data_IF_569503614369
#
_entry.id   IF_569503614369
#
_cell.length_a   1.000
_cell.length_b   1.000
_cell.length_c   1.000
_cell.angle_alpha   90.00
_cell.angle_beta   90.00
_cell.angle_gamma   90.00
#
_symmetry.space_group_name_H-M   'P 1'
#
loop_
_entity.id
_entity.type
_entity.pdbx_description
1 polymer ?
#
# COMPACT_ATOMS: atom_id res chain seq x y z
N UNK A 1 17.38 -0.51 -0.36
CA UNK A 1 18.45 -0.18 -1.23
C UNK A 1 18.96 -1.25 -1.04
N UNK A 2 19.27 -1.95 -2.24
CA UNK A 2 19.76 -3.08 -2.98
C UNK A 2 21.28 -2.96 -3.44
N UNK A 3 21.84 -4.22 -3.61
CA UNK A 3 23.26 -4.46 -3.49
C UNK A 3 23.60 -3.77 -4.93
N UNK A 4 23.05 -3.33 -5.49
CA UNK A 4 23.69 -2.81 -6.96
C UNK A 4 23.39 -1.45 -7.14
N UNK A 5 23.39 -0.60 -6.39
CA UNK A 5 22.67 1.11 -6.24
C UNK A 5 22.06 1.51 -7.01
N UNK A 6 21.28 0.86 -7.86
CA UNK A 6 20.12 1.22 -8.86
C UNK A 6 18.76 1.78 -8.24
N UNK A 7 18.78 3.13 -8.86
CA UNK A 7 17.25 3.39 -8.03
C UNK A 7 16.14 3.13 -9.08
N UNK A 8 15.59 2.21 -8.54
CA UNK A 8 14.36 1.42 -8.79
C UNK A 8 12.99 2.63 -8.59
N UNK A 9 12.47 3.00 -9.15
CA UNK A 9 11.09 4.04 -9.52
C UNK A 9 10.25 3.01 -8.35
N UNK A 10 9.71 3.51 -7.46
CA UNK A 10 8.27 2.95 -7.10
C UNK A 10 7.18 4.00 -7.38
N UNK A 11 6.01 3.27 -7.33
CA UNK A 11 4.46 3.78 -7.87
C UNK A 11 3.93 4.26 -6.55
N UNK A 12 3.89 5.28 -6.01
CA UNK A 12 3.54 5.41 -4.81
C UNK A 12 1.89 5.83 -5.29
N UNK A 13 0.91 4.68 -4.10
CA UNK A 13 -0.57 4.72 -4.48
C UNK A 13 -0.93 4.93 -2.75
N UNK A 14 -1.25 6.45 -2.39
CA UNK A 14 -1.25 6.98 -1.38
C UNK A 14 -2.40 6.53 -0.56
N UNK A 15 -3.44 6.30 0.45
CA UNK A 15 -4.89 5.13 1.26
C UNK A 15 -5.19 6.48 2.43
N UNK A 16 -4.67 7.70 2.33
CA UNK A 16 -5.07 8.29 3.05
C UNK A 16 -6.05 8.78 3.44
N UNK A 17 -7.00 8.98 1.95
CA UNK A 17 -8.29 9.40 1.48
C UNK A 17 -8.67 7.28 1.49
N UNK A 18 -9.94 7.47 1.72
CA UNK A 18 -11.27 6.80 1.77
C UNK A 18 -11.30 6.43 -0.43
N UNK A 19 -10.55 7.06 -1.14
CA UNK A 19 -10.59 7.34 -2.57
C UNK A 19 -8.79 6.79 -2.84
N UNK A 20 -8.62 6.23 -3.76
CA UNK A 20 -7.57 5.90 -4.16
C UNK A 20 -6.90 7.12 -4.83
N UNK A 21 -5.50 7.96 -4.81
CA UNK A 21 -5.09 9.06 -5.07
C UNK A 21 -3.98 9.04 -5.94
N UNK A 22 -3.65 9.43 -7.09
CA UNK A 22 -2.64 9.51 -7.89
C UNK A 22 -1.65 9.71 -7.43
N UNK A 23 -0.80 10.36 -8.24
CA UNK A 23 0.44 11.11 -8.18
C UNK A 23 0.56 12.68 -7.93
N UNK A 24 -0.58 13.11 -8.59
CA UNK A 24 -0.86 14.76 -8.49
C UNK A 24 -1.76 14.69 -7.30
N UNK A 25 -1.90 13.69 -6.45
CA UNK A 25 -3.02 14.05 -5.19
C UNK A 25 -4.56 14.16 -5.48
N UNK A 26 -4.90 13.98 -6.76
CA UNK A 26 -6.05 13.81 -7.22
C UNK A 26 -6.84 12.43 -6.83
N UNK A 27 -7.86 12.56 -6.49
CA UNK A 27 -8.66 11.34 -6.29
C UNK A 27 -9.25 11.14 -7.68
N UNK A 28 -8.48 9.30 -7.98
CA UNK A 28 -8.32 8.55 -8.63
C UNK A 28 -10.32 8.21 -9.24
N UNK A 29 -10.82 8.29 -10.31
CA UNK A 29 -12.01 7.88 -10.49
C UNK A 29 -11.81 6.54 -10.92
N UNK A 30 -12.97 6.14 -10.41
CA UNK A 30 -12.52 4.15 -10.35
C UNK A 30 -12.33 3.77 -11.40
N UNK A 31 -12.77 4.61 -12.59
CA UNK A 31 -12.48 4.21 -14.22
C UNK A 31 -11.20 4.75 -14.71
N UNK A 32 -10.25 5.56 -13.89
CA UNK A 32 -8.76 6.42 -13.91
C UNK A 32 -8.15 4.77 -13.36
N UNK A 33 -8.89 4.69 -12.42
CA UNK A 33 -7.70 3.52 -11.46
C UNK A 33 -7.84 1.65 -12.80
N UNK A 34 -8.91 1.71 -13.14
CA UNK A 34 -9.24 0.56 -13.88
C UNK A 34 -8.29 0.63 -14.76
N UNK A 35 -8.35 2.39 -15.75
CA UNK A 35 -7.63 2.56 -16.85
C UNK A 35 -5.92 2.56 -16.62
N UNK A 36 -5.67 3.24 -15.77
CA UNK A 36 -4.48 2.80 -15.19
C UNK A 36 -3.92 1.72 -15.24
N UNK A 37 -4.45 0.56 -14.61
CA UNK A 37 -4.16 -0.63 -13.70
C UNK A 37 -3.95 -1.55 -15.27
N UNK A 38 -5.21 -1.64 -16.40
CA UNK A 38 -5.48 -1.69 -17.18
C UNK A 38 -3.91 -1.24 -18.64
N UNK A 39 -3.53 0.22 -17.96
CA UNK A 39 -2.58 0.40 -18.88
C UNK A 39 -1.50 0.47 -18.78
N UNK A 40 -1.20 -0.48 -17.71
CA UNK A 40 0.41 -0.29 -17.23
C UNK A 40 0.88 -1.02 -18.55
N UNK A 41 2.06 -0.90 -18.82
CA UNK A 41 2.45 -1.63 -19.82
C UNK A 41 3.68 -2.49 -18.83
N UNK A 42 3.89 -4.03 -19.49
CA UNK A 42 5.03 -4.65 -19.41
C UNK A 42 6.12 -4.18 -18.41
N UNK A 43 6.37 -2.91 -18.95
CA UNK A 43 7.70 -2.69 -18.21
C UNK A 43 7.00 -1.54 -16.91
N UNK A 44 6.06 -1.11 -16.71
CA UNK A 44 5.38 -0.23 -15.92
C UNK A 44 5.07 -1.46 -14.43
N UNK A 45 4.60 -2.94 -15.05
CA UNK A 45 4.60 -3.98 -14.01
C UNK A 45 6.20 -4.56 -13.25
N UNK A 46 6.98 -4.04 -13.85
CA UNK A 46 8.55 -4.20 -13.02
C UNK A 46 8.53 -3.52 -11.89
N UNK A 47 7.99 -2.15 -11.45
CA UNK A 47 7.94 -1.75 -10.73
C UNK A 47 7.19 -1.91 -9.74
N UNK A 48 7.61 -1.86 -8.87
CA UNK A 48 6.95 -2.43 -7.12
C UNK A 48 6.26 -1.31 -7.38
N UNK A 49 4.40 -1.11 -6.88
CA UNK A 49 3.67 -0.27 -6.08
C UNK A 49 3.95 -0.40 -4.51
N UNK A 50 4.05 0.80 -4.07
CA UNK A 50 3.70 0.71 -2.47
C UNK A 50 2.73 1.09 -2.06
N UNK A 51 2.38 0.76 -1.80
CA UNK A 51 1.03 0.84 -0.87
C UNK A 51 0.87 1.45 0.43
N UNK A 52 0.68 2.53 0.56
CA UNK A 52 1.36 3.51 1.97
C UNK A 52 0.49 3.75 2.91
N UNK A 53 0.12 3.59 4.47
CA UNK A 53 -0.52 3.79 5.09
C UNK A 53 -1.72 2.64 5.10
N UNK A 54 -2.00 1.19 4.52
CA UNK A 54 -2.60 0.59 4.45
C UNK A 54 -3.62 0.53 5.56
N UNK A 55 -4.83 0.68 6.24
CA UNK A 55 -5.95 0.44 7.27
C UNK A 55 -5.79 1.56 8.39
N UNK A 56 -5.09 2.76 7.89
CA UNK A 56 -5.22 4.02 8.26
C UNK A 56 -6.97 4.51 8.32
N UNK A 57 -8.04 4.31 7.37
CA UNK A 57 -9.08 4.66 7.01
C UNK A 57 -9.67 3.24 6.36
N UNK A 58 -10.69 2.98 6.79
CA UNK A 58 -12.00 2.20 6.02
C UNK A 58 -11.86 2.72 4.89
N UNK A 59 -11.86 1.54 3.90
CA UNK A 59 -11.59 1.56 2.52
C UNK A 59 -13.44 2.02 2.34
N UNK A 60 -14.12 2.52 1.10
CA UNK A 60 -15.20 2.44 0.27
C UNK A 60 -14.94 1.18 -0.24
N UNK A 61 -16.48 0.14 -0.53
CA UNK A 61 -16.58 -1.21 -0.51
C UNK A 61 -15.60 -1.22 -2.23
N UNK A 62 -16.21 -0.02 -3.27
CA UNK A 62 -15.43 -0.64 -4.41
C UNK A 62 -13.90 -0.71 -3.97
N UNK A 63 -13.21 0.43 -3.00
CA UNK A 63 -11.91 0.66 -2.91
C UNK A 63 -11.60 -0.65 -2.47
N UNK A 64 -12.24 -1.30 -1.75
CA UNK A 64 -11.88 -2.56 -1.43
C UNK A 64 -11.26 -4.23 -2.34
N UNK A 65 -12.61 -4.12 -3.14
CA UNK A 65 -13.04 -4.51 -4.79
C UNK A 65 -11.37 -4.38 -5.26
N UNK A 66 -11.12 -3.32 -5.85
CA UNK A 66 -10.52 -2.36 -6.71
C UNK A 66 -8.84 -2.84 -6.12
N UNK A 67 -8.61 -2.61 -4.42
CA UNK A 67 -7.45 -2.85 -4.06
C UNK A 67 -6.65 -4.34 -4.44
N UNK A 68 -8.23 -5.22 -4.14
CA UNK A 68 -7.95 -7.11 -4.24
C UNK A 68 -7.97 -7.60 -5.76
N UNK A 69 -8.32 -6.84 -6.67
CA UNK A 69 -7.96 -6.92 -8.18
C UNK A 69 -6.68 -6.64 -8.21
N UNK A 70 -5.96 -5.75 -7.93
CA UNK A 70 -4.66 -5.00 -8.21
C UNK A 70 -3.42 -6.20 -7.38
N UNK A 71 -4.23 -6.61 -6.04
CA UNK A 71 -3.01 -7.89 -5.82
C UNK A 71 -3.23 -8.75 -6.29
N UNK A 72 -4.52 -9.29 -6.30
CA UNK A 72 -4.56 -10.61 -7.11
C UNK A 72 -3.93 -10.52 -8.42
N UNK A 73 -3.59 -9.68 -9.32
CA UNK A 73 -3.80 -9.73 -11.00
C UNK A 73 -1.32 -9.68 -10.43
N UNK A 74 -1.48 -8.99 -9.45
CA UNK A 74 0.14 -9.02 -8.98
C UNK A 74 0.70 -10.19 -8.17
N UNK A 75 -0.48 -11.65 -7.50
CA UNK A 75 0.30 -12.00 -7.19
C UNK A 75 0.83 -13.03 -7.87
N UNK A 76 2.04 -13.71 -7.80
CA UNK A 76 3.15 -14.81 -8.73
C UNK A 76 3.79 -13.65 -9.95
N UNK A 77 3.59 -12.78 -10.19
CA UNK A 77 3.78 -11.62 -10.95
C UNK A 77 4.64 -10.71 -10.89
N UNK A 78 4.46 -9.96 -10.00
CA UNK A 78 5.42 -8.95 -9.48
C UNK A 78 5.50 -8.31 -7.56
N UNK A 79 6.52 -7.74 -7.39
CA UNK A 79 6.67 -7.56 -6.11
C UNK A 79 5.79 -6.19 -5.74
N UNK A 80 5.40 -6.58 -4.58
CA UNK A 80 4.44 -5.29 -3.82
C UNK A 80 4.84 -4.86 -2.76
N UNK A 81 5.12 -3.45 -2.25
CA UNK A 81 5.20 -2.87 -1.31
C UNK A 81 3.99 -2.33 -0.11
N UNK A 82 3.99 -2.84 1.39
CA UNK A 82 2.96 -2.36 1.81
C UNK A 82 3.66 -2.08 3.01
N UNK A 83 3.13 -1.35 3.56
CA UNK A 83 3.16 -0.53 4.81
C UNK A 83 2.20 -0.34 5.52
N UNK A 84 1.52 -1.02 6.80
CA UNK A 84 0.67 -0.60 7.45
C UNK A 84 0.69 -0.44 8.71
N UNK A 85 0.16 0.12 9.36
CA UNK A 85 0.03 0.27 11.48
C UNK A 85 -0.86 -0.56 11.97
N UNK A 86 -1.33 -1.58 11.34
CA UNK A 86 -2.65 -2.31 11.61
C UNK A 86 -1.66 -3.53 11.65
N UNK A 87 -2.60 -4.69 12.48
CA UNK A 87 -1.88 -6.13 12.47
C UNK A 87 -3.21 -6.45 11.47
N UNK A 88 -2.59 -7.60 11.05
CA UNK A 88 -3.62 -8.05 9.81
C UNK A 88 -4.66 -8.89 10.20
N UNK A 89 -5.20 -9.18 11.48
CA UNK A 89 -6.25 -9.31 12.26
C UNK A 89 -7.28 -8.27 12.10
N UNK A 90 -6.90 -7.01 12.30
CA UNK A 90 -7.46 -5.30 11.61
C UNK A 90 -8.00 -5.25 10.74
N UNK A 91 -7.32 -6.14 9.70
CA UNK A 91 -7.27 -5.42 8.19
C UNK A 91 -9.42 -5.72 8.00
N UNK A 92 -9.71 -6.30 8.77
CA UNK A 92 -11.26 -6.94 8.21
C UNK A 92 -12.08 -5.32 8.65
N UNK A 93 -11.67 -4.53 8.93
CA UNK A 93 -12.27 -3.35 9.65
C UNK A 93 -12.21 -2.25 8.50
N UNK A 94 -10.51 -2.57 7.49
CA UNK A 94 -10.42 -2.02 6.39
C UNK A 94 -10.91 -2.15 5.33
N UNK A 95 -11.19 -3.34 5.21
CA UNK A 95 -11.67 -3.93 3.75
C UNK A 95 -13.09 -4.71 3.83
N UNK A 96 -13.85 -4.21 5.20
CA UNK A 96 -15.18 -4.14 5.33
C UNK A 96 -15.50 -5.60 5.05
N UNK A 97 -15.10 -6.83 4.93
CA UNK A 97 -15.55 -7.81 4.27
C UNK A 97 -14.44 -9.30 4.96
N UNK A 98 -14.69 -9.71 6.06
CA UNK A 98 -14.10 -11.20 6.44
C UNK A 98 -13.17 -11.87 4.80
N UNK A 99 -14.08 -12.16 4.22
CA UNK A 99 -13.95 -13.03 2.85
C UNK A 99 -13.02 -12.30 2.14
N UNK A 100 -13.58 -11.33 1.69
CA UNK A 100 -12.76 -10.30 1.21
C UNK A 100 -10.78 -10.61 1.85
N UNK A 101 -10.85 -9.75 2.81
CA UNK A 101 -9.54 -9.69 3.74
C UNK A 101 -9.21 -11.34 3.74
N UNK A 102 -9.55 -12.61 4.07
CA UNK A 102 -8.93 -13.50 4.21
C UNK A 102 -8.50 -14.15 2.83
N UNK A 103 -9.30 -14.00 1.47
CA UNK A 103 -8.57 -14.03 0.28
C UNK A 103 -7.68 -13.14 -0.04
N UNK A 104 -7.77 -11.93 0.71
CA UNK A 104 -6.39 -11.01 0.19
C UNK A 104 -5.09 -11.60 0.81
N UNK A 105 -5.46 -11.95 2.09
CA UNK A 105 -4.18 -12.21 3.06
C UNK A 105 -3.69 -13.55 2.85
N UNK A 106 -4.20 -14.29 1.83
CA UNK A 106 -4.21 -15.63 1.79
C UNK A 106 -2.61 -15.73 0.52
N UNK A 107 -3.22 -14.31 -0.51
CA UNK A 107 -2.06 -14.01 -1.41
C UNK A 107 -0.94 -13.19 -1.05
N UNK A 108 -1.54 -11.98 -0.09
CA UNK A 108 -0.11 -11.68 0.29
C UNK A 108 0.41 -12.21 1.10
N UNK A 109 0.51 -13.45 2.17
CA UNK A 109 1.07 -14.16 2.69
C UNK A 109 1.86 -15.45 2.70
N UNK A 110 1.37 -15.77 1.34
CA UNK A 110 2.01 -17.00 0.52
C UNK A 110 3.72 -16.76 -0.01
N UNK A 111 3.91 -15.64 -0.73
CA UNK A 111 5.53 -14.64 -1.14
C UNK A 111 5.66 -13.40 -0.39
N UNK A 112 5.71 -13.59 0.77
CA UNK A 112 5.87 -12.50 1.85
C UNK A 112 7.30 -12.24 2.86
N UNK A 113 8.04 -11.25 2.24
CA UNK A 113 8.97 -10.80 3.63
C UNK A 113 8.29 -9.74 5.08
N UNK A 114 8.06 -10.39 6.03
CA UNK A 114 7.36 -8.97 6.80
C UNK A 114 8.57 -8.58 8.13
N UNK A 115 7.96 -7.44 7.50
CA UNK A 115 9.37 -6.05 8.65
C UNK A 115 8.54 -5.67 9.98
N UNK A 116 8.56 -6.06 10.98
CA UNK A 116 7.89 -5.70 12.16
C UNK A 116 9.12 -4.77 12.69
N UNK A 117 8.21 -3.34 11.98
CA UNK A 117 8.85 -2.28 13.12
C UNK A 117 8.48 -1.41 14.16
N UNK A 118 9.02 -2.10 15.77
CA UNK A 118 9.19 -2.37 17.00
C UNK A 118 9.71 -0.71 17.18
N UNK A 119 10.19 0.25 16.89
CA UNK A 119 10.88 1.11 17.34
C UNK A 119 10.09 2.82 17.76
N UNK A 120 10.60 3.84 18.19
CA UNK A 120 10.08 4.79 18.70
C UNK A 120 9.62 5.77 17.62
N UNK A 121 8.83 6.46 17.70
CA UNK A 121 8.60 7.41 16.77
C UNK A 121 9.60 8.42 16.18
N UNK A 122 10.20 8.30 15.04
CA UNK A 122 11.44 9.19 14.49
C UNK A 122 10.50 10.49 14.36
N UNK A 123 9.80 10.94 14.40
CA UNK A 123 8.94 12.12 14.38
C UNK A 123 8.70 12.58 15.73
N UNK A 124 8.45 12.17 16.49
CA UNK A 124 8.58 13.02 18.03
C UNK A 124 9.86 12.72 18.28
N UNK A 125 11.16 11.96 18.17
CA UNK A 125 12.31 12.37 18.47
C UNK A 125 12.85 13.53 18.15
N UNK A 126 12.62 14.00 16.95
CA UNK A 126 12.82 15.42 16.24
C UNK A 126 11.94 16.25 16.78
N UNK A 127 10.94 16.37 17.36
CA UNK A 127 9.87 17.24 17.88
C UNK A 127 10.43 17.48 18.85
N UNK A 128 10.83 16.79 20.10
CA UNK A 128 11.36 16.71 21.31
C UNK A 128 12.89 17.44 21.02
N UNK A 129 13.82 17.31 20.45
CA UNK A 129 15.02 17.68 20.20
C UNK A 129 14.71 19.11 19.76
N UNK A 130 14.17 19.54 19.06
CA UNK A 130 13.84 21.02 18.53
C UNK A 130 13.06 21.70 20.04
N UNK A 131 12.12 21.46 20.41
CA UNK A 131 11.81 21.92 21.71
C UNK A 131 12.83 22.02 22.92
N UNK A 132 13.89 21.33 23.38
CA UNK A 132 15.35 21.51 23.84
C UNK A 132 16.20 22.14 23.52
N UNK A 133 16.19 23.04 22.62
CA UNK A 133 17.04 24.10 21.78
C UNK A 133 16.29 25.35 22.02
N UNK A 134 15.16 25.40 22.65
CA UNK A 134 14.48 26.47 23.05
C UNK A 134 14.87 27.33 23.96
#
# INVERSE_FOLDING_TARGET
>A
MDSDGALRGFTHLPTRSGSLVGETGTALPEAALFAHLAGLSEKDYRRPPCLDELGFVPLSKTGAELLFELISQRYERGATLITSNLPFDEWTETFGSERLTGALLDRLTHHVNILEMNGDSYRLGQSKARQGKA
#
